data_IF_168180974125
#
_entry.id   IF_168180974125
#
_cell.length_a   1.000
_cell.length_b   1.000
_cell.length_c   1.000
_cell.angle_alpha   90.00
_cell.angle_beta   90.00
_cell.angle_gamma   90.00
#
_symmetry.space_group_name_H-M   'P 1'
#
loop_
_entity.id
_entity.type
_entity.pdbx_description
1 polymer ?
#
# COMPACT_ATOMS: atom_id res chain seq x y z
N UNK A 1 13.91 6.48 -2.44
CA UNK A 1 14.41 6.21 -0.97
C UNK A 1 14.75 4.62 -0.37
N UNK A 2 15.60 5.41 -0.11
CA UNK A 2 16.20 3.83 0.91
C UNK A 2 15.48 3.46 1.63
N UNK A 3 14.65 2.01 2.28
CA UNK A 3 13.53 2.06 3.19
C UNK A 3 14.88 0.98 3.82
N UNK A 4 15.40 1.33 5.12
CA UNK A 4 16.21 0.12 5.80
C UNK A 4 15.47 -0.49 7.25
N UNK A 5 15.53 -1.65 7.23
CA UNK A 5 15.23 -2.17 7.93
C UNK A 5 13.61 -2.14 8.76
N UNK A 6 12.66 -2.80 7.40
CA UNK A 6 11.25 -2.46 7.53
C UNK A 6 11.04 -4.07 8.04
N UNK A 7 11.80 -4.54 7.90
CA UNK A 7 11.25 -5.97 8.30
C UNK A 7 10.18 -6.47 9.49
N UNK A 8 10.12 -5.44 10.48
CA UNK A 8 9.53 -5.29 11.73
C UNK A 8 8.04 -4.96 10.73
N UNK A 9 8.11 -4.14 10.25
CA UNK A 9 6.71 -3.15 9.30
C UNK A 9 5.85 -4.23 8.47
N UNK A 10 6.55 -5.75 8.45
CA UNK A 10 5.71 -6.66 7.24
C UNK A 10 4.40 -6.88 7.36
N UNK A 11 3.51 -6.93 7.21
CA UNK A 11 1.94 -7.14 7.53
C UNK A 11 1.36 -7.85 5.96
N UNK A 12 0.56 -8.83 6.47
CA UNK A 12 -0.36 -9.19 5.14
C UNK A 12 -1.50 -8.33 5.06
N UNK A 13 -1.85 -8.23 3.34
CA UNK A 13 -2.28 -6.70 3.29
C UNK A 13 -3.38 -6.20 4.00
N UNK A 14 -4.61 -7.61 4.00
CA UNK A 14 -5.85 -7.80 5.04
C UNK A 14 -5.50 -7.02 6.52
N UNK A 15 -4.54 -6.53 6.89
CA UNK A 15 -4.08 -6.18 7.99
C UNK A 15 -4.12 -4.91 8.26
N UNK A 16 -3.75 -4.35 6.83
CA UNK A 16 -3.93 -2.69 6.94
C UNK A 16 -5.37 -2.16 6.54
N UNK A 17 -5.10 -0.95 7.13
CA UNK A 17 -7.11 -0.17 7.05
C UNK A 17 -6.69 0.73 5.79
N UNK A 18 -7.85 1.11 5.10
CA UNK A 18 -7.94 2.27 4.32
C UNK A 18 -6.84 3.20 4.43
N UNK A 19 -6.52 4.05 3.78
CA UNK A 19 -5.71 5.29 4.19
C UNK A 19 -4.60 4.78 4.37
N UNK A 20 -3.26 3.04 4.44
CA UNK A 20 -2.52 2.42 5.03
C UNK A 20 -1.73 3.28 3.30
N UNK A 21 0.11 3.32 3.53
CA UNK A 21 0.30 3.50 2.99
C UNK A 21 1.26 1.96 3.16
N UNK A 22 1.70 1.38 1.70
CA UNK A 22 2.62 0.15 1.92
C UNK A 22 3.24 0.18 1.03
N UNK A 23 4.70 -1.15 0.75
CA UNK A 23 5.59 -1.46 -0.36
C UNK A 23 5.46 -2.26 -0.65
N UNK A 24 4.91 -3.09 -2.00
CA UNK A 24 5.11 -4.02 -2.51
C UNK A 24 6.19 -4.32 -4.13
N UNK A 25 6.66 -4.94 -4.48
CA UNK A 25 7.30 -5.48 -5.02
C UNK A 25 8.04 -3.86 -5.79
N UNK A 26 8.74 -3.26 -5.20
CA UNK A 26 9.46 -1.52 -5.04
C UNK A 26 8.66 -0.30 -5.63
N UNK A 27 7.57 -1.03 -5.64
CA UNK A 27 6.33 0.17 -5.46
C UNK A 27 5.70 0.70 -4.22
N UNK A 28 5.22 1.94 -4.44
CA UNK A 28 4.22 2.65 -2.86
C UNK A 28 2.95 2.52 -3.42
N UNK A 29 2.08 1.72 -3.02
CA UNK A 29 0.36 2.00 -3.09
C UNK A 29 -0.25 2.64 -1.66
N UNK A 30 -1.20 2.97 -1.55
CA UNK A 30 -2.13 3.44 -0.92
C UNK A 30 -3.44 2.10 -0.97
N UNK A 31 -4.04 1.93 0.55
CA UNK A 31 -4.78 0.71 0.62
C UNK A 31 -6.11 1.84 0.22
N UNK A 32 -7.12 1.24 -0.83
CA UNK A 32 -8.41 2.32 -0.84
C UNK A 32 -9.42 1.19 -0.42
N UNK A 33 -10.48 1.82 -0.68
CA UNK A 33 -11.91 0.89 0.17
C UNK A 33 -12.32 0.79 -1.13
N UNK A 34 -12.60 -1.13 -1.09
CA UNK A 34 -13.19 -1.80 -2.57
C UNK A 34 -14.76 -1.55 -2.51
N UNK A 35 -14.85 -0.88 -1.90
CA UNK A 35 -16.39 -1.08 -1.77
C UNK A 35 -16.92 0.01 -2.46
N UNK A 36 -16.13 1.08 -2.79
CA UNK A 36 -16.31 2.14 -3.31
C UNK A 36 -15.42 2.52 -4.92
N UNK A 37 -15.72 1.18 -5.61
CA UNK A 37 -15.53 1.01 -6.80
C UNK A 37 -16.18 0.23 -7.27
N UNK A 38 -16.91 -0.25 -9.06
CA UNK A 38 -17.17 -1.63 -9.35
C UNK A 38 -16.39 -2.65 -9.38
N UNK A 39 -14.97 -2.18 -9.94
CA UNK A 39 -14.02 -3.79 -9.90
C UNK A 39 -13.13 -4.26 -8.95
N UNK A 40 -13.65 -3.42 -7.64
CA UNK A 40 -13.13 -3.85 -6.23
C UNK A 40 -11.99 -3.64 -6.28
N UNK A 41 -11.16 -2.74 -6.68
CA UNK A 41 -9.48 -2.38 -6.80
C UNK A 41 -9.56 -2.18 -4.87
N UNK A 42 -8.30 -2.12 -4.47
CA UNK A 42 -8.08 -1.99 -3.23
C UNK A 42 -7.07 -0.94 -2.65
N UNK A 43 -6.48 -1.06 -4.04
CA UNK A 43 -4.78 -0.16 -3.91
C UNK A 43 -4.88 0.25 -5.00
N UNK A 44 -3.94 1.78 -5.23
CA UNK A 44 -4.16 2.43 -5.53
C UNK A 44 -2.32 2.96 -5.85
N UNK A 45 -1.53 2.86 -6.99
CA UNK A 45 -0.32 3.29 -7.33
C UNK A 45 -0.20 4.13 -6.81
N UNK A 46 0.37 5.06 -5.33
CA UNK A 46 0.57 6.23 -5.32
C UNK A 46 1.42 7.16 -6.68
N UNK A 47 2.35 6.02 -6.77
CA UNK A 47 3.30 7.55 -8.19
C UNK A 47 2.06 7.88 -9.16
N UNK A 48 1.89 6.17 -9.94
CA UNK A 48 0.89 6.51 -11.43
C UNK A 48 -0.52 6.88 -11.29
N UNK A 49 -1.37 6.56 -9.78
CA UNK A 49 -2.45 6.31 -9.92
C UNK A 49 -3.30 5.29 -10.49
N UNK A 50 -2.87 4.36 -10.95
CA UNK A 50 -3.39 3.19 -11.48
C UNK A 50 -3.73 2.39 -10.50
N UNK A 51 -5.11 1.89 -10.31
CA UNK A 51 -5.37 0.95 -9.14
C UNK A 51 -5.08 -0.56 -9.49
N UNK A 52 -5.88 -1.23 -8.72
CA UNK A 52 -4.88 -2.49 -8.66
C UNK A 52 -6.01 -3.44 -7.78
N UNK A 53 -6.23 -4.53 -7.88
CA UNK A 53 -6.08 -5.99 -6.44
C UNK A 53 -5.37 -6.36 -6.26
N UNK A 54 -5.07 -6.69 -4.70
CA UNK A 54 -4.63 -7.03 -4.31
C UNK A 54 -4.59 -8.25 -3.60
N UNK A 55 -4.57 -9.25 -3.58
CA UNK A 55 -4.84 -10.28 -2.21
C UNK A 55 -4.80 -10.29 -1.20
N UNK A 56 -5.70 -10.47 -0.56
CA UNK A 56 -5.95 -10.19 0.88
C UNK A 56 -4.73 -10.84 2.09
N UNK A 57 -4.47 -11.95 1.58
CA UNK A 57 -3.01 -12.45 1.85
C UNK A 57 -1.59 -12.00 1.42
N UNK A 58 -1.38 -11.25 0.95
CA UNK A 58 -0.38 -10.92 0.30
C UNK A 58 0.49 -10.14 1.37
N UNK A 59 1.65 -10.86 1.66
CA UNK A 59 2.58 -10.12 2.68
C UNK A 59 3.37 -8.73 1.56
N UNK A 60 3.03 -7.37 2.36
CA UNK A 60 3.28 -6.24 1.56
C UNK A 60 4.43 -5.44 3.26
N UNK A 61 4.67 -4.27 3.23
CA UNK A 61 5.69 -3.32 4.49
C UNK A 61 5.10 -2.24 4.45
N UNK A 62 4.40 -2.47 5.33
CA UNK A 62 3.40 -0.86 6.08
C UNK A 62 4.55 -0.03 6.16
N UNK A 63 4.36 1.24 5.48
CA UNK A 63 5.14 2.39 5.75
C UNK A 63 4.31 3.26 6.54
N UNK A 64 4.95 3.14 7.90
CA UNK A 64 4.32 4.56 9.19
C UNK A 64 5.24 5.60 8.91
N UNK A 65 5.02 6.35 9.18
CA UNK A 65 5.47 7.99 9.42
C UNK A 65 6.01 8.00 7.86
N UNK A 66 5.26 7.83 6.53
CA UNK A 66 5.48 8.53 5.31
C UNK A 66 5.48 9.88 5.24
N UNK A 67 6.82 10.38 5.56
CA UNK A 67 6.40 11.98 5.06
C UNK A 67 6.86 11.57 3.30
N UNK A 68 5.47 12.48 3.13
CA UNK A 68 5.72 12.43 1.64
C UNK A 68 5.89 13.89 1.07
N UNK A 69 7.69 13.73 0.93
CA UNK A 69 7.88 15.12 0.65
C UNK A 69 7.73 15.38 -0.81
N UNK A 70 6.55 15.62 -1.56
CA UNK A 70 6.40 16.08 -2.56
C UNK A 70 7.17 17.12 -2.91
N UNK A 71 8.30 16.63 -3.46
CA UNK A 71 9.28 17.71 -3.94
C UNK A 71 8.91 18.23 -5.93
#
# INVERSE_FOLDING_TARGET
>A
MKIEDNRSNVRTFSDLIVGDWFECENNIYIKIDEKTNHLKYNAVDAETGIMYRVTENVNVCLLDDVTLVLN
#
